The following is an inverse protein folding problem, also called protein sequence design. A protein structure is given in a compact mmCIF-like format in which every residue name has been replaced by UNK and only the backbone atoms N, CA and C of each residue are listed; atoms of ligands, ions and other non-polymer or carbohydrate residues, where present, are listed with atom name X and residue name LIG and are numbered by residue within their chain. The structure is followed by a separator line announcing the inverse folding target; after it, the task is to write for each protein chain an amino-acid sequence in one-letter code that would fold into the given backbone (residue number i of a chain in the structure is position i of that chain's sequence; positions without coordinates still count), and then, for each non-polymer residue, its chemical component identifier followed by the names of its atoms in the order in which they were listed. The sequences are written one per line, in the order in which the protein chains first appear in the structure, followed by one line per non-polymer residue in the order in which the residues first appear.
data_IF_101236815211
#
_entry.id   IF_101236815211
#
_cell.length_a   1.000
_cell.length_b   1.000
_cell.length_c   1.000
_cell.angle_alpha   90.00
_cell.angle_beta   90.00
_cell.angle_gamma   90.00
#
_symmetry.space_group_name_H-M   'P 1'
#
loop_
_entity.id
_entity.type
_entity.pdbx_description
1 polymer ?
#
# COMPACT_ATOMS: atom_id res chain seq x y z
N UNK A 1 -4.76 -8.31 -3.11
CA UNK A 1 -5.46 -7.44 -2.39
C UNK A 1 -6.86 -6.30 -3.18
N UNK A 2 -7.87 -7.12 -3.04
CA UNK A 2 -9.28 -6.57 -3.86
C UNK A 2 -9.82 -5.26 -3.57
N UNK A 3 -9.78 -4.46 -2.55
CA UNK A 3 -9.78 -3.33 -2.39
C UNK A 3 -8.56 -2.31 -3.47
N UNK A 4 -7.10 -2.57 -3.11
CA UNK A 4 -6.57 -1.58 -3.64
C UNK A 4 -6.44 -1.59 -4.96
N UNK A 5 -6.35 -3.04 -5.95
CA UNK A 5 -6.71 -2.56 -7.21
C UNK A 5 -8.30 -1.90 -8.06
N UNK A 6 -9.36 -1.33 -7.02
CA UNK A 6 -9.90 -0.59 -7.25
C UNK A 6 -9.93 0.89 -7.34
N UNK A 7 -8.76 1.27 -6.73
CA UNK A 7 -8.54 2.74 -5.86
C UNK A 7 -7.32 3.36 -5.82
N UNK A 8 -6.55 2.11 -7.06
CA UNK A 8 -4.79 2.35 -7.07
C UNK A 8 -4.64 3.31 -7.98
N UNK A 9 -5.64 3.72 -8.98
CA UNK A 9 -5.13 5.10 -10.33
C UNK A 9 -4.86 4.00 -11.17
N UNK A 10 -4.46 2.55 -11.91
CA UNK A 10 -3.71 2.02 -12.57
C UNK A 10 -4.84 1.40 -13.45
N UNK A 11 -4.41 1.42 -14.89
CA UNK A 11 -5.51 0.87 -15.89
C UNK A 11 -5.81 -0.35 -16.05
N UNK A 12 -4.94 -1.30 -14.94
CA UNK A 12 -5.24 -2.87 -15.15
C UNK A 12 -6.38 -3.29 -14.36
N UNK A 13 -7.23 -2.86 -13.75
CA UNK A 13 -8.57 -2.82 -13.62
C UNK A 13 -9.63 -1.79 -12.86
N UNK A 14 -10.68 -1.39 -13.56
CA UNK A 14 -11.15 0.01 -13.55
C UNK A 14 -11.63 0.61 -12.28
N UNK A 15 -10.89 1.66 -11.85
CA UNK A 15 -11.02 2.23 -10.07
C UNK A 15 -12.61 2.45 -9.65
N UNK A 16 -13.11 2.36 -8.76
CA UNK A 16 -14.73 2.42 -8.10
C UNK A 16 -14.47 4.30 -7.52
N UNK A 17 -13.34 4.67 -8.20
CA UNK A 17 -13.49 5.98 -7.68
C UNK A 17 -13.12 6.94 -8.93
N UNK A 18 -13.43 8.27 -9.36
CA UNK A 18 -13.25 8.94 -10.41
C UNK A 18 -11.50 9.31 -10.13
N UNK A 19 -11.42 9.76 -11.32
CA UNK A 19 -9.51 10.02 -11.58
C UNK A 19 -9.49 11.60 -10.23
N UNK A 20 -10.45 12.11 -10.43
CA UNK A 20 -10.16 13.15 -9.72
C UNK A 20 -10.06 13.48 -8.37
N UNK A 21 -10.94 12.22 -8.12
CA UNK A 21 -11.35 11.70 -6.41
C UNK A 21 -10.00 10.69 -5.89
N UNK A 22 -9.54 10.28 -7.17
CA UNK A 22 -8.31 9.52 -6.36
C UNK A 22 -6.67 10.52 -5.97
N UNK A 23 -7.17 11.60 -7.31
CA UNK A 23 -6.11 12.93 -7.18
C UNK A 23 -6.17 13.30 -5.91
N UNK A 24 -7.34 13.91 -5.72
CA UNK A 24 -7.93 14.65 -4.04
C UNK A 24 -7.43 13.60 -2.68
N UNK A 25 -7.81 12.37 -2.87
CA UNK A 25 -7.37 11.32 -2.05
C UNK A 25 -5.84 11.31 -1.94
N UNK A 26 -5.07 11.14 -2.45
CA UNK A 26 -3.39 11.04 -2.39
C UNK A 26 -2.84 12.84 -2.33
N UNK A 27 -3.77 14.03 -2.77
CA UNK A 27 -2.80 14.88 -2.71
C UNK A 27 -2.33 15.66 -0.77
N UNK A 28 -1.18 15.37 -0.46
CA UNK A 28 -1.33 15.98 0.63
C UNK A 28 -1.71 17.23 1.34
N UNK A 29 -2.25 17.00 2.73
CA UNK A 29 -2.73 17.92 3.21
C UNK A 29 -1.92 19.60 3.19
N UNK A 30 -0.75 19.19 3.43
CA UNK A 30 0.50 20.11 3.60
C UNK A 30 2.00 19.72 3.06
N UNK A 31 2.75 20.45 1.70
CA UNK A 31 3.32 20.10 1.03
C UNK A 31 4.40 18.91 1.33
N UNK A 32 4.92 18.79 2.95
CA UNK A 32 5.79 18.47 3.88
C UNK A 32 5.32 17.15 4.74
N UNK A 33 3.70 17.06 4.57
CA UNK A 33 3.25 15.80 4.98
C UNK A 33 3.56 14.65 4.27
N UNK A 34 4.26 13.79 5.16
CA UNK A 34 3.95 12.17 4.26
C UNK A 34 2.46 11.61 4.24
N UNK A 35 1.30 12.76 4.30
CA UNK A 35 0.02 12.05 4.58
C UNK A 35 -0.84 12.58 3.97
N UNK A 36 -1.69 12.07 3.84
CA UNK A 36 -3.18 12.85 2.89
C UNK A 36 -4.51 12.71 3.56
N UNK A 37 -5.69 12.21 2.32
CA UNK A 37 -6.98 11.62 3.08
C UNK A 37 -6.85 9.95 3.50
N UNK A 38 -6.31 9.96 4.99
CA UNK A 38 -6.12 8.46 4.76
C UNK A 38 -4.95 7.71 4.95
N UNK A 39 -4.14 7.82 3.65
CA UNK A 39 -2.76 7.53 3.19
C UNK A 39 -1.73 8.55 3.38
N UNK A 40 -0.20 7.29 3.80
CA UNK A 40 0.86 7.77 3.86
C UNK A 40 1.02 7.94 2.29
N UNK A 41 1.19 8.99 2.45
CA UNK A 41 1.93 9.07 0.53
C UNK A 41 3.41 9.57 0.76
N UNK A 42 4.18 9.76 -0.26
CA UNK A 42 5.25 9.64 -0.44
C UNK A 42 5.75 10.94 -1.91
N UNK A 43 7.09 11.13 -2.01
CA UNK A 43 7.58 11.54 -3.23
C UNK A 43 7.77 10.83 -4.75
N UNK A 44 8.00 8.95 -3.78
CA UNK A 44 8.30 7.92 -5.00
C UNK A 44 7.11 7.28 -5.54
N UNK A 45 5.89 7.92 -4.91
CA UNK A 45 4.31 8.16 -5.33
C UNK A 45 3.91 6.57 -4.74
N UNK A 46 4.75 6.13 -3.55
CA UNK A 46 4.03 5.14 -2.96
C UNK A 46 3.29 5.45 -1.88
N UNK A 47 1.81 4.65 -1.80
CA UNK A 47 0.57 4.92 -1.14
C UNK A 47 0.62 3.63 -0.15
N UNK A 48 0.40 4.34 1.60
CA UNK A 48 0.76 3.18 2.51
C UNK A 48 -0.77 3.04 3.56
N UNK A 49 -0.88 2.27 4.46
CA UNK A 49 -1.89 2.60 5.71
C UNK A 49 -1.28 1.83 6.20
N UNK A 50 -1.14 1.75 7.79
CA UNK A 50 -0.32 0.90 8.95
C UNK A 50 -1.90 0.57 9.83
N UNK A 51 -2.21 -0.34 9.94
CA UNK A 51 -3.19 -0.43 11.13
C UNK A 51 -2.49 -1.85 12.45
N UNK A 52 -3.11 -1.29 13.67
CA UNK A 52 -2.68 -1.97 14.60
C UNK A 52 -3.61 -2.03 16.37
N UNK A 53 -4.03 -3.27 16.37
CA UNK A 53 -4.66 -2.94 17.52
C UNK A 53 -3.35 -4.14 18.33
N UNK A 54 -3.51 -3.77 20.30
CA UNK A 54 -2.95 -5.00 20.46
C UNK A 54 -3.05 -6.21 20.32
N UNK A 55 -2.07 -6.50 20.23
CA UNK A 55 -1.62 -8.46 19.63
C UNK A 55 -1.97 -8.46 17.91
N UNK A 56 -1.59 -7.62 17.23
CA UNK A 56 -1.77 -7.59 16.04
C UNK A 56 -1.03 -6.20 15.38
N UNK A 57 -0.79 -6.42 13.91
CA UNK A 57 -0.36 -5.88 12.76
C UNK A 57 -0.69 -5.89 11.75
N UNK A 58 -1.02 -4.36 10.67
CA UNK A 58 -1.38 -4.68 9.21
C UNK A 58 -0.45 -3.57 8.36
N UNK A 59 -0.16 -3.98 7.30
CA UNK A 59 -0.11 -2.66 6.28
C UNK A 59 -0.65 -2.90 5.07
N UNK A 60 -0.99 -2.11 4.35
CA UNK A 60 -1.28 -2.03 2.78
C UNK A 60 -0.05 -1.12 2.00
N UNK A 61 -0.14 -1.97 0.93
CA UNK A 61 1.10 -0.70 0.22
C UNK A 61 0.45 -0.65 -1.31
N UNK A 62 0.25 0.10 -2.02
CA UNK A 62 0.35 0.80 -3.90
C UNK A 62 1.46 1.17 -3.67
N UNK A 63 2.23 -0.04 -4.60
CA UNK A 63 3.72 0.73 -5.00
C UNK A 63 3.81 1.83 -5.95
N UNK A 64 4.67 2.43 -7.10
CA UNK A 64 4.39 3.01 -7.83
C UNK A 64 4.60 2.48 -8.99
N UNK A 65 4.93 1.12 -9.03
CA UNK A 65 5.22 0.24 -10.45
C UNK A 65 3.76 -0.95 -10.51
N UNK A 66 2.97 -0.28 -9.48
CA UNK A 66 1.63 -1.20 -10.42
C UNK A 66 1.40 -2.34 -9.20
N UNK A 67 2.58 -2.61 -8.29
CA UNK A 67 1.92 -3.42 -7.42
C UNK A 67 1.32 -3.43 -6.07
N UNK A 68 0.33 -3.78 -5.78
CA UNK A 68 -0.75 -4.01 -4.30
C UNK A 68 -0.35 -5.25 -3.29
N UNK A 69 -0.44 -4.83 -2.27
CA UNK A 69 0.16 -5.90 -1.44
C UNK A 69 -0.77 -5.44 -0.20
N UNK A 70 -1.12 -6.93 0.70
CA UNK A 70 -1.36 -6.32 2.20
C UNK A 70 -1.05 -7.79 2.81
N UNK A 71 0.08 -7.06 4.34
CA UNK A 71 0.03 -8.12 5.21
C UNK A 71 -0.70 -7.99 6.67
N UNK A 72 -1.50 -9.38 7.20
CA UNK A 72 -2.27 -9.15 8.28
C UNK A 72 -1.55 -10.03 9.03
N UNK A 73 -1.39 -9.65 10.25
CA UNK A 73 -0.60 -10.52 11.12
C UNK A 73 -1.67 -10.31 12.49
N UNK A 74 -1.88 -11.96 13.29
CA UNK A 74 -2.59 -12.21 14.49
C UNK A 74 -1.77 -12.17 15.39
N UNK A 75 -0.76 -11.74 15.55
CA UNK A 75 0.33 -11.32 16.54
C UNK A 75 0.88 -10.35 15.98
N UNK A 76 2.10 -9.38 16.94
CA UNK A 76 2.96 -8.55 16.70
C UNK A 76 4.07 -8.38 17.77
N UNK A 77 5.38 -8.15 17.64
CA UNK A 77 5.84 -7.93 18.87
C UNK A 77 6.46 -6.45 19.10
N UNK A 78 6.99 -6.91 20.60
CA UNK A 78 7.59 -5.82 21.08
C UNK A 78 8.51 -5.15 20.58
N UNK A 79 9.41 -5.62 19.68
CA UNK A 79 10.77 -5.12 19.29
C UNK A 79 10.29 -3.18 18.54
N UNK A 80 11.09 -2.67 18.88
CA UNK A 80 11.01 -1.06 18.75
C UNK A 80 10.94 -1.05 16.81
N UNK A 81 11.71 -1.86 16.12
CA UNK A 81 11.95 -2.26 14.39
C UNK A 81 11.20 -2.96 14.11
N UNK A 82 9.78 -3.59 14.87
CA UNK A 82 8.99 -4.41 14.20
C UNK A 82 8.22 -4.19 12.99
N UNK A 83 7.58 -2.67 13.37
CA UNK A 83 7.47 -2.33 11.53
C UNK A 83 7.47 -2.01 11.10
N UNK A 84 9.26 -1.31 11.02
CA UNK A 84 10.38 -1.29 9.91
C UNK A 84 10.88 -2.88 9.01
N UNK A 85 10.33 -3.73 10.12
CA UNK A 85 10.96 -5.28 9.51
C UNK A 85 9.41 -5.94 8.67
N UNK A 86 8.29 -5.00 9.00
CA UNK A 86 7.29 -5.33 8.50
C UNK A 86 7.04 -4.93 7.13
N UNK A 87 7.29 -3.55 7.26
CA UNK A 87 7.21 -3.31 5.60
C UNK A 87 8.44 -3.34 4.72
N UNK A 88 9.70 -3.71 5.03
CA UNK A 88 10.80 -4.29 4.34
C UNK A 88 10.40 -5.47 3.94
N UNK A 89 9.41 -6.36 4.56
CA UNK A 89 9.51 -7.39 4.00
C UNK A 89 9.29 -7.99 2.65
N UNK A 90 8.23 -7.15 1.64
CA UNK A 90 8.01 -8.03 0.04
C UNK A 90 8.66 -6.78 -0.72
N UNK A 91 9.20 -5.55 -0.09
CA UNK A 91 9.77 -4.61 -1.20
C UNK A 91 10.95 -5.44 -1.95
N UNK A 92 12.00 -6.27 -1.50
CA UNK A 92 13.03 -7.12 -2.15
C UNK A 92 12.57 -8.12 -3.33
N UNK A 93 11.86 -8.86 -3.31
CA UNK A 93 10.53 -9.51 -4.21
C UNK A 93 9.77 -9.02 -5.21
N UNK A 94 9.12 -7.55 -4.71
CA UNK A 94 8.90 -6.64 -5.59
C UNK A 94 9.73 -5.38 -6.84
N UNK A 95 11.00 -5.80 -6.55
CA UNK A 95 12.03 -5.19 -7.02
C UNK A 95 12.96 -6.47 -7.83
N UNK A 96 12.34 -7.61 -8.21
CA UNK A 96 13.18 -8.47 -8.89
C UNK A 96 12.33 -9.13 -9.85
N UNK A 97 12.97 -9.51 -11.06
CA UNK A 97 12.03 -10.36 -12.05
C UNK A 97 11.35 -11.45 -12.26
N UNK A 98 10.22 -11.47 -11.06
CA UNK A 98 9.67 -12.76 -11.17
C UNK A 98 8.92 -12.85 -12.08
N UNK A 99 8.39 -14.13 -12.72
CA UNK A 99 7.70 -14.31 -13.80
C UNK A 99 6.29 -15.01 -12.80
N UNK A 100 5.38 -13.66 -12.79
CA UNK A 100 4.31 -13.72 -11.96
C UNK A 100 3.30 -14.77 -13.20
N UNK A 101 1.91 -15.18 -12.70
CA UNK A 101 1.21 -16.10 -13.51
C UNK A 101 0.19 -14.89 -14.05
N UNK A 102 0.21 -14.77 -15.51
CA UNK A 102 -0.71 -14.08 -16.37
C UNK A 102 -2.19 -14.46 -16.15
N UNK A 103 -2.69 -14.77 -15.00
CA UNK A 103 -4.42 -15.01 -14.88
C UNK A 103 -5.01 -14.00 -13.42
N UNK A 104 -6.12 -13.64 -13.97
CA UNK A 104 -6.85 -12.84 -12.66
C UNK A 104 -6.84 -13.57 -11.63
N UNK A 105 -6.74 -12.95 -10.29
CA UNK A 105 -6.86 -13.76 -8.79
C UNK A 105 -7.62 -12.94 -8.06
N UNK A 106 -8.54 -12.14 -9.00
CA UNK A 106 -9.35 -11.44 -7.90
C UNK A 106 -10.43 -10.72 -9.08
#
# INVERSE_FOLDING_TARGET
AKFMVRVDGFPGKPDILQPATITTMITRSVPSSNYACGWGVNNANHWWHTGGIPGTATQIIRSSTGYCWVILCNSRSNNANFNGALDNLLWPFMNTTTAWQDIDQF
#
